data_IF_143516341647
#
_entry.id   IF_143516341647
#
_cell.length_a   1.000
_cell.length_b   1.000
_cell.length_c   1.000
_cell.angle_alpha   90.00
_cell.angle_beta   90.00
_cell.angle_gamma   90.00
#
_symmetry.space_group_name_H-M   'P 1'
#
loop_
_entity.id
_entity.type
_entity.pdbx_description
1 polymer ?
#
# COMPACT_ATOMS: atom_id res chain seq x y z
N UNK A 1 7.69 -6.31 -9.29
CA UNK A 1 8.34 -7.04 -8.37
C UNK A 1 9.33 -5.91 -7.51
N UNK A 2 8.87 -6.02 -6.11
CA UNK A 2 9.31 -5.26 -4.78
C UNK A 2 10.44 -6.25 -3.90
N UNK A 3 10.79 -5.08 -3.39
CA UNK A 3 11.62 -6.19 -1.86
C UNK A 3 10.02 -6.35 -0.81
N UNK A 4 10.67 -7.00 0.16
CA UNK A 4 10.09 -7.77 1.07
C UNK A 4 9.91 -6.67 2.08
N UNK A 5 8.51 -6.00 2.70
CA UNK A 5 8.72 -5.20 3.83
C UNK A 5 7.66 -4.99 4.32
N UNK A 6 7.06 -4.78 5.64
CA UNK A 6 6.25 -5.06 6.84
C UNK A 6 4.94 -4.14 6.07
N UNK A 7 3.89 -4.91 5.92
CA UNK A 7 2.71 -3.92 5.25
C UNK A 7 2.27 -4.51 3.65
N UNK A 8 3.32 -4.53 3.17
CA UNK A 8 3.06 -5.15 1.45
C UNK A 8 2.20 -6.45 1.65
N UNK A 9 2.11 -7.15 2.24
CA UNK A 9 1.10 -8.18 2.33
C UNK A 9 -0.21 -7.77 2.80
N UNK A 10 -0.44 -6.91 3.93
CA UNK A 10 -1.17 -6.20 4.02
C UNK A 10 -2.38 -5.31 2.90
N UNK A 11 -1.32 -5.22 1.99
CA UNK A 11 -1.68 -4.34 1.07
C UNK A 11 -2.03 -4.93 -0.09
N UNK A 12 -1.11 -5.96 -0.99
CA UNK A 12 -1.67 -6.53 -1.55
C UNK A 12 -2.01 -8.12 -1.67
N UNK A 13 -3.26 -8.58 -1.83
CA UNK A 13 -3.99 -10.24 -1.93
C UNK A 13 -2.59 -11.04 -2.37
N UNK A 14 -2.90 -12.08 -2.44
CA UNK A 14 -1.81 -13.15 -2.40
C UNK A 14 -1.61 -12.75 -4.04
N UNK A 15 -0.59 -13.17 -4.92
CA UNK A 15 0.06 -13.43 -6.51
C UNK A 15 -0.47 -11.68 -7.13
N UNK A 16 -0.67 -10.73 -6.39
CA UNK A 16 -0.48 -9.47 -6.87
C UNK A 16 0.31 -8.43 -7.16
N UNK A 17 1.43 -9.28 -6.86
CA UNK A 17 3.27 -8.55 -7.08
C UNK A 17 3.81 -9.58 -6.47
N UNK A 18 4.72 -10.22 -7.22
CA UNK A 18 6.19 -10.62 -6.82
C UNK A 18 7.09 -9.90 -6.05
N UNK A 19 7.68 -10.59 -4.58
CA UNK A 19 8.72 -9.81 -3.68
C UNK A 19 10.04 -10.56 -3.86
N UNK A 20 11.03 -10.02 -3.94
CA UNK A 20 11.95 -10.72 -3.86
C UNK A 20 13.46 -10.33 -2.74
N UNK A 21 13.78 -11.44 -2.08
CA UNK A 21 14.39 -10.95 -1.08
C UNK A 21 16.43 -10.82 -1.87
N UNK A 22 16.59 -11.25 -2.84
CA UNK A 22 18.19 -11.03 -2.89
C UNK A 22 17.98 -11.04 -4.84
N UNK A 23 19.35 -10.50 -5.65
CA UNK A 23 19.29 -10.35 -6.76
C UNK A 23 19.05 -11.43 -7.90
N UNK A 24 19.32 -12.92 -7.44
CA UNK A 24 18.89 -14.00 -7.91
C UNK A 24 17.22 -14.06 -8.38
N UNK A 25 16.55 -14.23 -7.28
CA UNK A 25 14.81 -14.16 -7.30
C UNK A 25 14.24 -12.97 -8.22
N UNK A 26 15.11 -11.58 -8.55
CA UNK A 26 14.61 -11.22 -9.10
C UNK A 26 14.69 -11.14 -10.82
N UNK A 27 15.76 -11.98 -11.12
CA UNK A 27 16.41 -12.41 -12.33
C UNK A 27 14.95 -13.54 -12.30
N UNK A 28 15.28 -14.57 -11.58
CA UNK A 28 14.38 -15.95 -11.58
C UNK A 28 12.56 -15.40 -12.36
N UNK A 29 12.04 -14.30 -11.65
CA UNK A 29 11.26 -13.69 -11.71
C UNK A 29 10.76 -13.19 -13.15
N UNK A 30 12.19 -12.36 -13.69
CA UNK A 30 11.63 -11.79 -14.96
C UNK A 30 12.05 -13.09 -15.98
N UNK A 31 12.73 -13.84 -15.31
CA UNK A 31 13.04 -14.95 -16.83
C UNK A 31 12.28 -16.21 -16.96
N UNK A 32 11.56 -16.63 -15.87
CA UNK A 32 10.73 -17.92 -15.67
C UNK A 32 8.98 -17.75 -15.97
N UNK A 33 8.60 -16.17 -15.69
CA UNK A 33 7.07 -16.01 -15.64
C UNK A 33 6.98 -15.91 -17.02
N UNK A 34 5.08 -16.44 -17.71
CA UNK A 34 4.76 -17.06 -18.83
C UNK A 34 4.22 -15.51 -18.78
N UNK A 35 3.90 -14.42 -20.29
CA UNK A 35 3.50 -13.28 -20.26
C UNK A 35 2.00 -13.34 -19.62
N UNK A 36 1.14 -14.39 -19.74
CA UNK A 36 -0.14 -14.78 -19.59
C UNK A 36 -0.32 -14.13 -17.90
N UNK A 37 0.64 -15.17 -17.45
CA UNK A 37 0.59 -14.75 -15.82
C UNK A 37 1.26 -13.46 -15.28
N UNK A 38 2.11 -12.68 -15.98
CA UNK A 38 2.46 -11.24 -16.16
C UNK A 38 1.73 -10.50 -15.75
N UNK A 39 0.90 -10.02 -17.07
CA UNK A 39 -0.38 -9.87 -17.63
C UNK A 39 -1.79 -10.01 -16.72
N UNK A 40 -1.97 -10.76 -15.88
CA UNK A 40 -2.76 -10.97 -15.05
C UNK A 40 -2.56 -10.49 -13.70
N UNK A 41 -1.15 -10.73 -13.68
CA UNK A 41 -0.63 -9.82 -11.95
C UNK A 41 -0.94 -9.08 -12.17
N UNK A 42 -0.34 -7.82 -13.54
CA UNK A 42 -0.43 -6.53 -13.48
C UNK A 42 -1.86 -5.97 -13.76
N UNK A 43 -2.90 -6.36 -13.93
CA UNK A 43 -4.45 -6.42 -13.95
C UNK A 43 -5.19 -6.40 -12.57
N UNK A 44 -4.85 -7.68 -11.60
CA UNK A 44 -4.91 -7.56 -10.36
C UNK A 44 -3.83 -6.54 -9.71
N UNK A 45 -2.93 -5.87 -9.91
CA UNK A 45 -2.47 -5.10 -8.75
C UNK A 45 -2.85 -3.64 -9.17
N UNK A 46 -3.04 -3.57 -10.68
CA UNK A 46 -3.82 -2.26 -10.88
C UNK A 46 -5.09 -1.96 -10.02
N UNK A 47 -5.86 -2.96 -10.21
CA UNK A 47 -7.21 -2.89 -9.92
C UNK A 47 -7.27 -2.82 -8.26
N UNK A 48 -6.19 -3.38 -7.38
CA UNK A 48 -6.37 -3.53 -5.78
C UNK A 48 -5.86 -1.92 -5.76
N UNK A 49 -4.48 -1.54 -6.39
CA UNK A 49 -4.03 0.04 -6.18
C UNK A 49 -5.59 1.30 -6.37
N UNK A 50 -6.17 1.20 -7.84
CA UNK A 50 -7.21 2.20 -7.83
C UNK A 50 -8.68 1.90 -6.98
N UNK A 51 -8.82 0.86 -6.24
CA UNK A 51 -9.90 0.86 -4.79
C UNK A 51 -9.17 1.28 -4.07
N UNK A 52 -8.13 1.34 -3.58
CA UNK A 52 -7.72 1.31 -1.99
C UNK A 52 -6.29 2.88 -1.45
N UNK A 53 -5.74 2.78 -3.02
CA UNK A 53 -4.08 3.73 -2.46
C UNK A 53 -4.36 4.29 -3.73
N UNK A 54 -5.45 5.28 -4.04
CA UNK A 54 -5.40 6.96 -4.82
C UNK A 54 -5.67 8.01 -3.78
N UNK A 55 -5.53 8.89 -3.89
CA UNK A 55 -5.45 10.47 -3.22
C UNK A 55 -7.34 10.14 -2.41
N UNK A 56 -7.90 9.88 -3.68
CA UNK A 56 -9.86 10.36 -3.38
C UNK A 56 -9.62 9.01 -2.07
N UNK A 57 -9.48 7.79 -2.15
CA UNK A 57 -10.01 6.65 -1.42
C UNK A 57 -9.38 6.89 0.13
N UNK A 58 -7.77 7.49 0.10
CA UNK A 58 -7.19 7.41 1.30
C UNK A 58 -7.69 8.54 2.08
N UNK A 59 -8.27 9.92 1.43
CA UNK A 59 -9.03 10.83 1.76
C UNK A 59 -10.28 10.70 2.44
N UNK A 60 -11.08 9.45 1.82
CA UNK A 60 -11.95 8.86 2.31
C UNK A 60 -11.79 8.10 3.71
N UNK A 61 -10.97 7.00 3.32
CA UNK A 61 -10.34 6.16 4.34
C UNK A 61 -10.40 7.49 5.64
N UNK A 62 -9.14 8.65 5.81
CA UNK A 62 -9.20 9.31 6.59
C UNK A 62 -10.10 10.17 7.68
N UNK A 63 -11.34 10.54 6.66
CA UNK A 63 -12.39 11.53 7.23
C UNK A 63 -12.84 10.00 7.80
N UNK A 64 -13.26 8.48 7.62
CA UNK A 64 -14.09 8.02 7.98
C UNK A 64 -13.22 7.49 9.29
N UNK A 65 -11.96 7.52 9.87
CA UNK A 65 -11.17 7.13 10.94
C UNK A 65 -11.59 8.47 11.63
N UNK A 66 -11.41 9.59 11.24
CA UNK A 66 -11.91 10.87 12.33
C UNK A 66 -13.17 10.48 13.04
N UNK A 67 -14.29 10.08 11.62
CA UNK A 67 -15.59 10.63 11.76
C UNK A 67 -16.22 9.63 13.20
N UNK A 68 -14.90 8.48 13.36
CA UNK A 68 -15.47 7.20 14.45
C UNK A 68 -15.50 7.72 15.83
N UNK A 69 -16.48 7.20 16.36
CA UNK A 69 -17.02 7.61 17.33
C UNK A 69 -16.03 7.12 18.72
N UNK A 70 -15.58 7.65 19.26
CA UNK A 70 -14.12 7.27 20.41
C UNK A 70 -12.91 7.36 19.87
N UNK A 71 -12.55 7.98 18.88
CA UNK A 71 -11.51 8.98 18.38
C UNK A 71 -10.82 9.97 18.95
N UNK A 72 -12.37 10.61 19.75
CA UNK A 72 -11.80 11.84 20.90
C UNK A 72 -10.77 11.64 21.74
N UNK A 73 -9.33 11.58 21.67
CA UNK A 73 -8.29 12.07 22.08
C UNK A 73 -8.13 13.51 22.19
N UNK A 74 -7.67 13.91 23.24
CA UNK A 74 -7.73 15.48 23.15
C UNK A 74 -7.18 16.30 22.32
N UNK A 75 -7.60 17.64 21.33
CA UNK A 75 -7.01 18.23 20.56
C UNK A 75 -5.23 18.24 20.62
N UNK A 76 -4.63 18.19 19.68
CA UNK A 76 -3.17 18.14 19.94
C UNK A 76 -3.03 19.88 20.46
N UNK A 77 -2.65 19.80 21.87
CA UNK A 77 -2.11 20.75 22.46
C UNK A 77 -0.98 21.33 21.84
N UNK A 78 -0.77 22.09 20.59
CA UNK A 78 0.04 22.80 19.92
C UNK A 78 0.00 24.28 20.56
N UNK A 79 0.77 24.48 21.56
CA UNK A 79 1.59 25.46 21.82
C UNK A 79 2.30 26.20 21.05
N UNK A 80 1.47 27.04 20.47
CA UNK A 80 2.60 27.88 18.83
C UNK A 80 2.55 29.20 19.82
N UNK A 81 2.61 29.16 20.93
CA UNK A 81 3.31 29.97 21.79
C UNK A 81 5.02 29.81 22.29
N UNK A 82 6.22 30.02 21.47
CA UNK A 82 7.40 30.37 21.45
C UNK A 82 8.13 30.70 20.44
N UNK A 83 7.94 31.51 19.75
CA UNK A 83 8.75 32.11 18.83
C UNK A 83 8.58 33.06 18.29
N UNK A 84 8.20 34.00 19.27
CA UNK A 84 8.85 35.46 18.99
C UNK A 84 9.99 35.88 19.67
#
# INVERSE_FOLDING_TARGET
ISDRWTGLDSFFPTATINTAGQAEEVIDILSSQPDRVRLAMAKRARATILAAHTSAARAREFVSLLARPGSARPALDLDIESAA
#
